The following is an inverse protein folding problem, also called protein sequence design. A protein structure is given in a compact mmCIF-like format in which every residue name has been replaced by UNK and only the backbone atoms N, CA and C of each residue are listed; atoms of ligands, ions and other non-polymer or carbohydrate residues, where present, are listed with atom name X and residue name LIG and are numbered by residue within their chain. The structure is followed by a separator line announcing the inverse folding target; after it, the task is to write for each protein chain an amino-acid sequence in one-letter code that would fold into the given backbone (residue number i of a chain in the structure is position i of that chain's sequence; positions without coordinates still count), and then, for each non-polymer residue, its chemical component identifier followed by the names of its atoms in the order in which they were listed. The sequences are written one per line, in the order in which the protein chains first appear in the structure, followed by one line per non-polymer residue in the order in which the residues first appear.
data_IF_280376624322
#
_entry.id   IF_280376624322
#
_cell.length_a   1.000
_cell.length_b   1.000
_cell.length_c   1.000
_cell.angle_alpha   90.00
_cell.angle_beta   90.00
_cell.angle_gamma   90.00
#
_symmetry.space_group_name_H-M   'P 1'
#
loop_
_entity.id
_entity.type
_entity.pdbx_description
1 polymer ?
#
# COMPACT_ATOMS: atom_id res chain seq x y z
N UNK A 1 -16.71 -22.23 17.96
CA UNK A 1 -16.92 -21.26 18.61
C UNK A 1 -16.56 -19.68 18.11
N UNK A 2 -17.68 -19.20 17.64
CA UNK A 2 -17.00 -17.76 16.79
C UNK A 2 -17.34 -16.64 17.89
N UNK A 3 -16.29 -16.30 18.27
CA UNK A 3 -16.14 -14.92 18.73
C UNK A 3 -16.20 -14.18 18.32
N UNK A 4 -17.41 -13.58 17.97
CA UNK A 4 -18.16 -12.59 17.05
C UNK A 4 -17.39 -11.31 17.66
N UNK A 5 -16.40 -10.96 18.03
CA UNK A 5 -15.83 -9.79 17.88
C UNK A 5 -15.84 -8.34 18.18
N UNK A 6 -16.95 -7.75 18.67
CA UNK A 6 -17.60 -6.34 18.77
C UNK A 6 -16.99 -5.56 17.75
N UNK A 7 -17.15 -5.24 16.47
CA UNK A 7 -17.04 -4.09 15.65
C UNK A 7 -16.36 -2.73 16.41
N UNK A 8 -15.09 -2.64 17.15
CA UNK A 8 -14.31 -1.47 17.82
C UNK A 8 -13.95 -0.74 16.82
N UNK A 9 -14.21 0.81 16.95
CA UNK A 9 -13.92 1.48 16.28
C UNK A 9 -12.18 1.96 16.44
N UNK A 10 -11.62 2.82 15.82
CA UNK A 10 -10.12 3.43 15.93
C UNK A 10 -9.83 3.99 17.96
N UNK A 11 -11.24 5.04 17.32
CA UNK A 11 -11.40 6.06 18.85
C UNK A 11 -11.72 4.55 20.55
N UNK A 12 -12.27 3.62 20.21
CA UNK A 12 -12.68 2.53 21.42
C UNK A 12 -11.63 2.43 21.94
N UNK A 13 -10.61 1.52 20.95
CA UNK A 13 -9.59 0.82 20.68
C UNK A 13 -8.52 1.52 21.72
N UNK A 14 -8.11 3.47 21.47
CA UNK A 14 -7.48 4.23 21.21
C UNK A 14 -8.54 5.13 21.89
N UNK A 15 -8.89 5.60 23.14
CA UNK A 15 -9.35 6.58 23.28
C UNK A 15 -8.85 8.29 23.67
N UNK A 16 -7.28 8.03 23.94
CA UNK A 16 -6.64 9.40 23.88
C UNK A 16 -6.15 9.75 22.48
N UNK A 17 -6.47 8.78 21.13
CA UNK A 17 -5.69 9.39 20.02
C UNK A 17 -6.70 10.52 19.30
N UNK A 18 -5.96 11.21 19.01
CA UNK A 18 -6.34 12.72 18.36
C UNK A 18 -5.72 12.53 16.77
N UNK A 19 -6.66 12.13 16.07
CA UNK A 19 -6.69 12.02 14.52
C UNK A 19 -7.21 13.20 14.01
N UNK A 20 -6.86 14.58 13.36
CA UNK A 20 -7.08 15.72 12.58
C UNK A 20 -7.04 15.38 11.00
N UNK A 21 -7.93 16.45 10.67
CA UNK A 21 -8.47 16.56 9.10
C UNK A 21 -8.77 15.40 8.68
N UNK A 22 -8.35 15.37 7.48
CA UNK A 22 -8.95 14.68 5.92
C UNK A 22 -8.95 12.84 6.73
N UNK A 23 -7.65 12.32 7.48
CA UNK A 23 -7.53 10.93 7.68
C UNK A 23 -8.24 10.93 8.98
N UNK A 24 -8.90 11.46 9.77
CA UNK A 24 -10.12 11.35 10.35
C UNK A 24 -10.69 11.36 10.03
N UNK A 25 -11.74 11.44 8.58
CA UNK A 25 -12.65 11.24 8.10
C UNK A 25 -12.65 9.78 7.46
N UNK A 26 -11.54 9.31 6.52
CA UNK A 26 -11.32 7.74 6.39
C UNK A 26 -10.86 7.24 7.39
N UNK A 27 -10.52 7.60 8.35
CA UNK A 27 -9.99 6.30 9.59
C UNK A 27 -11.24 6.14 10.52
N UNK A 28 -12.09 6.68 10.50
CA UNK A 28 -13.60 7.10 11.39
C UNK A 28 -14.23 5.38 11.09
N UNK A 29 -14.63 5.40 9.16
CA UNK A 29 -15.21 3.96 8.91
C UNK A 29 -14.26 3.17 9.26
N UNK A 30 -13.13 2.97 9.85
CA UNK A 30 -12.43 1.77 9.79
C UNK A 30 -12.55 1.18 11.17
N UNK A 31 -12.33 -0.41 11.16
CA UNK A 31 -13.00 -0.94 12.29
C UNK A 31 -11.26 -1.70 12.90
N UNK A 32 -11.00 -1.86 14.02
CA UNK A 32 -9.92 -2.33 14.36
C UNK A 32 -10.31 -3.98 14.89
N UNK A 33 -9.69 -4.86 14.13
CA UNK A 33 -9.78 -6.16 13.79
C UNK A 33 -8.84 -7.03 14.46
N UNK A 34 -8.00 -6.84 15.25
CA UNK A 34 -7.06 -7.11 16.33
C UNK A 34 -5.69 -6.21 16.47
N UNK A 35 -5.16 -5.84 17.93
CA UNK A 35 -4.32 -5.41 18.06
C UNK A 35 -3.33 -6.71 18.83
N UNK A 36 -2.18 -6.96 18.16
CA UNK A 36 -0.98 -7.93 18.82
C UNK A 36 0.34 -7.32 18.84
N UNK A 37 0.99 -8.23 20.11
CA UNK A 37 2.67 -7.51 19.72
C UNK A 37 3.13 -8.34 18.51
N UNK A 38 4.27 -8.14 18.46
CA UNK A 38 5.21 -8.90 17.49
C UNK A 38 5.83 -10.34 18.85
N UNK A 39 6.26 -11.63 18.31
CA UNK A 39 7.33 -12.55 19.02
C UNK A 39 8.44 -11.75 20.17
N UNK A 40 8.87 -10.58 19.62
CA UNK A 40 10.60 -9.67 19.98
C UNK A 40 9.38 -8.45 20.82
N UNK A 41 7.95 -8.62 20.92
CA UNK A 41 7.35 -7.23 21.60
C UNK A 41 8.01 -6.19 21.40
N UNK A 42 8.65 -6.19 20.32
CA UNK A 42 9.28 -4.67 19.83
C UNK A 42 8.29 -3.89 18.72
N UNK A 43 7.02 -4.77 17.98
CA UNK A 43 6.26 -4.27 17.39
C UNK A 43 4.61 -4.20 17.82
N UNK A 44 3.70 -3.21 17.78
CA UNK A 44 2.45 -3.45 18.18
C UNK A 44 1.94 -3.87 16.73
N UNK A 45 1.37 -4.38 16.20
CA UNK A 45 0.29 -4.60 14.80
C UNK A 45 -0.99 -4.19 15.43
N UNK A 46 -1.43 -3.75 14.65
CA UNK A 46 -2.95 -2.73 14.43
C UNK A 46 -3.59 -3.22 13.62
N UNK A 47 -4.10 -4.31 13.49
CA UNK A 47 -5.32 -5.13 11.86
C UNK A 47 -6.11 -4.37 11.70
N UNK A 48 -6.82 -3.40 10.73
CA UNK A 48 -7.99 -2.81 10.50
C UNK A 48 -8.58 -3.41 9.48
N UNK A 49 -9.74 -3.04 9.58
CA UNK A 49 -11.00 -3.33 8.24
C UNK A 49 -11.46 -2.29 8.03
N UNK A 50 -11.80 -1.76 6.43
CA UNK A 50 -12.42 -0.75 5.86
C UNK A 50 -13.48 -0.64 4.77
N UNK A 51 -14.70 -0.47 5.13
CA UNK A 51 -15.31 -0.81 3.52
C UNK A 51 -14.98 0.16 2.42
N UNK A 52 -14.03 1.20 2.72
CA UNK A 52 -13.36 1.38 1.36
C UNK A 52 -12.10 1.77 1.62
N UNK A 53 -11.05 2.17 0.42
CA UNK A 53 -9.85 2.06 0.50
C UNK A 53 -9.67 3.51 1.20
N UNK A 54 -8.19 3.20 2.29
CA UNK A 54 -7.46 4.52 2.72
C UNK A 54 -6.49 4.91 2.22
N UNK A 55 -5.95 6.10 2.00
CA UNK A 55 -4.81 6.08 1.05
C UNK A 55 -3.48 6.01 2.12
N UNK A 56 -2.40 5.72 1.51
CA UNK A 56 -1.78 5.30 2.44
C UNK A 56 -1.13 5.79 3.47
N UNK A 57 -0.83 7.47 2.39
CA UNK A 57 -0.37 8.15 3.86
C UNK A 57 -1.43 8.42 5.11
N UNK A 58 -2.36 8.57 5.42
CA UNK A 58 -3.32 8.57 6.61
C UNK A 58 -3.25 6.98 7.46
N UNK A 59 -3.04 6.34 6.71
CA UNK A 59 -2.38 4.53 7.73
C UNK A 59 -0.92 5.15 8.55
N UNK A 60 -0.07 5.82 7.48
CA UNK A 60 1.18 6.31 7.94
C UNK A 60 0.98 7.07 9.33
N UNK A 61 -0.20 8.19 8.86
CA UNK A 61 -0.32 9.43 10.14
C UNK A 61 -0.76 8.54 11.24
N UNK A 62 -1.64 7.68 10.92
CA UNK A 62 -2.45 6.50 12.19
C UNK A 62 -1.03 6.00 13.22
N UNK A 63 0.16 5.14 11.99
CA UNK A 63 0.97 5.08 13.00
C UNK A 63 1.95 5.74 13.60
N UNK A 64 2.38 6.71 12.79
CA UNK A 64 2.80 8.03 13.59
C UNK A 64 1.78 8.34 14.94
N UNK A 65 0.83 8.29 15.04
CA UNK A 65 -0.16 9.53 16.16
C UNK A 65 -0.04 8.72 16.89
N UNK A 66 -0.80 6.94 16.75
CA UNK A 66 -0.84 6.36 17.78
C UNK A 66 1.09 6.01 19.00
N UNK A 67 2.15 6.16 17.40
CA UNK A 67 3.19 5.85 18.30
C UNK A 67 4.02 7.34 19.01
N UNK A 68 3.08 8.62 18.91
CA UNK A 68 3.61 9.79 19.63
C UNK A 68 2.95 9.84 20.69
N UNK A 69 1.61 9.84 20.81
CA UNK A 69 0.49 10.16 21.95
C UNK A 69 0.26 9.09 22.30
N UNK A 70 0.57 7.79 22.37
CA UNK A 70 0.29 6.82 23.23
C UNK A 70 1.33 6.10 23.68
N UNK A 71 2.95 6.00 23.04
CA UNK A 71 4.03 5.52 23.20
C UNK A 71 4.98 6.05 23.05
N UNK A 72 5.30 7.44 23.31
CA UNK A 72 6.10 8.38 23.12
C UNK A 72 7.51 7.61 23.80
N UNK A 73 7.40 7.00 25.15
CA UNK A 73 8.88 6.69 26.42
C UNK A 73 8.59 5.14 25.75
N UNK A 74 8.49 4.72 25.04
CA UNK A 74 8.38 2.79 24.67
C UNK A 74 9.04 2.81 23.69
N UNK A 75 10.39 2.01 23.19
CA UNK A 75 10.83 1.73 21.85
C UNK A 75 10.66 0.54 21.38
N UNK A 76 8.84 0.94 21.13
CA UNK A 76 8.28 -0.06 20.46
C UNK A 76 7.94 0.64 18.88
N UNK A 77 7.70 -0.43 17.91
CA UNK A 77 7.26 0.23 16.38
C UNK A 77 5.75 -0.27 16.12
N UNK A 78 5.14 0.93 15.59
CA UNK A 78 3.67 0.95 15.27
C UNK A 78 3.33 0.59 14.27
N UNK A 79 2.89 -0.90 13.34
CA UNK A 79 2.53 -1.25 12.40
C UNK A 79 0.79 -1.57 12.07
N UNK A 80 0.10 -0.79 11.04
CA UNK A 80 -1.08 -1.10 10.72
C UNK A 80 -1.21 -2.18 9.70
N UNK A 81 -2.03 -2.65 10.03
CA UNK A 81 -2.14 -3.95 8.60
C UNK A 81 -3.78 -3.54 8.09
N UNK A 82 -4.08 -2.74 6.90
CA UNK A 82 -5.20 -2.71 6.62
C UNK A 82 -5.61 -3.75 5.71
N UNK A 83 -7.04 -3.92 5.58
CA UNK A 83 -7.78 -4.59 4.78
C UNK A 83 -9.19 -3.73 4.44
N UNK A 84 -9.13 -3.92 3.23
CA UNK A 84 -10.52 -3.14 2.59
C UNK A 84 -11.75 -4.00 1.80
N UNK A 85 -12.65 -3.94 2.34
CA UNK A 85 -13.77 -5.01 1.91
C UNK A 85 -14.79 -3.68 0.66
N UNK A 86 -13.75 -3.43 -0.10
CA UNK A 86 -14.74 -3.53 -1.56
C UNK A 86 -15.30 -3.08 -2.11
N UNK A 87 -16.74 -2.06 -2.39
CA UNK A 87 -17.90 -2.94 -2.97
C UNK A 87 -17.51 -3.38 -4.29
N UNK A 88 -18.53 -4.22 -5.10
CA UNK A 88 -17.82 -5.02 -6.77
C UNK A 88 -18.30 -4.12 -7.74
N UNK A 89 -17.59 -2.69 -7.49
CA UNK A 89 -17.67 -1.90 -9.00
C UNK A 89 -16.28 -1.94 -8.71
N UNK A 90 -15.53 -2.25 -8.12
CA UNK A 90 -13.90 -1.97 -8.27
C UNK A 90 -13.15 -3.15 -8.65
N UNK A 91 -13.03 -2.92 -9.83
CA UNK A 91 -11.99 -4.00 -10.61
C UNK A 91 -10.91 -3.74 -10.09
N UNK A 92 -9.28 -4.39 -10.42
CA UNK A 92 -8.34 -4.04 -10.35
C UNK A 92 -8.12 -3.22 -11.17
N UNK A 93 -8.22 -2.82 -12.13
CA UNK A 93 -7.92 -1.93 -13.17
C UNK A 93 -8.68 0.06 -12.33
N UNK A 94 -9.90 -0.08 -11.97
CA UNK A 94 -10.24 1.31 -11.16
C UNK A 94 -9.86 1.37 -10.33
N UNK A 95 -9.20 0.57 -9.35
CA UNK A 95 -8.55 0.73 -8.01
C UNK A 95 -7.15 0.60 -8.21
N UNK A 96 -6.37 0.62 -9.03
CA UNK A 96 -5.40 1.11 -9.80
C UNK A 96 -5.17 2.75 -10.07
N UNK A 97 -6.07 3.09 -10.75
CA UNK A 97 -6.06 4.41 -11.14
C UNK A 97 -6.54 5.46 -9.86
N UNK A 98 -6.96 4.83 -8.76
CA UNK A 98 -7.10 5.72 -7.71
C UNK A 98 -6.23 5.62 -6.70
N UNK A 99 -5.84 4.13 -6.33
CA UNK A 99 -4.67 3.75 -5.59
C UNK A 99 -3.22 3.26 -5.89
N UNK A 100 -2.84 3.75 -7.16
CA UNK A 100 -1.60 3.89 -7.65
C UNK A 100 -0.79 4.81 -6.27
N UNK A 101 -0.64 6.19 -6.59
CA UNK A 101 -0.04 6.81 -5.58
C UNK A 101 -0.33 6.11 -3.85
N UNK A 102 -1.20 5.67 -3.47
CA UNK A 102 -0.60 4.58 -2.62
C UNK A 102 -0.01 3.61 -2.57
N UNK A 103 0.00 2.67 -3.60
CA UNK A 103 0.92 1.76 -3.82
C UNK A 103 2.54 2.79 -4.00
N UNK A 104 2.53 3.52 -4.68
CA UNK A 104 3.83 4.17 -5.28
C UNK A 104 4.29 4.91 -3.56
N UNK A 105 3.77 4.94 -2.89
CA UNK A 105 4.04 5.85 -1.19
C UNK A 105 4.61 4.53 -0.66
N UNK A 106 4.01 2.90 -0.45
CA UNK A 106 4.38 2.43 0.50
C UNK A 106 5.76 1.71 -0.28
N UNK A 107 5.65 1.44 -1.68
CA UNK A 107 7.14 1.41 -2.03
C UNK A 107 8.18 2.37 -1.93
N UNK A 108 8.00 3.06 -2.31
CA UNK A 108 9.11 4.31 -1.80
C UNK A 108 9.77 3.93 -0.27
N UNK A 109 8.44 4.19 0.79
CA UNK A 109 8.93 3.61 2.33
C UNK A 109 9.98 2.21 2.69
N UNK A 110 9.21 1.14 1.55
CA UNK A 110 10.38 -0.12 1.95
C UNK A 110 11.17 -0.43 0.86
N UNK A 111 11.48 0.35 -0.06
CA UNK A 111 12.73 0.22 -0.81
C UNK A 111 12.92 1.40 -2.24
N UNK A 112 13.40 2.21 -2.34
CA UNK A 112 13.86 2.90 -3.27
C UNK A 112 13.73 2.73 -5.08
N UNK A 113 14.56 1.40 -4.94
CA UNK A 113 14.38 1.00 -5.91
C UNK A 113 13.10 0.00 -6.65
N UNK A 114 12.30 -0.49 -5.84
CA UNK A 114 11.13 -0.88 -5.97
C UNK A 114 10.20 0.16 -6.55
N UNK A 115 9.83 1.27 -5.50
CA UNK A 115 9.46 2.23 -6.29
C UNK A 115 9.93 2.95 -7.42
N UNK A 116 11.33 3.08 -7.74
CA UNK A 116 11.48 3.17 -9.03
C UNK A 116 10.77 2.45 -10.07
N UNK A 117 10.82 0.82 -10.19
CA UNK A 117 10.57 -0.41 -11.02
C UNK A 117 8.79 0.10 -11.08
N UNK A 118 8.21 0.79 -10.30
CA UNK A 118 7.37 0.85 -9.86
C UNK A 118 6.16 2.26 -10.89
N UNK A 119 7.30 2.78 -10.25
CA UNK A 119 7.17 4.75 -11.13
C UNK A 119 7.06 4.10 -12.78
N UNK A 120 8.38 3.76 -13.09
CA UNK A 120 8.46 3.53 -15.11
C UNK A 120 7.86 2.43 -15.08
N UNK A 121 7.37 0.97 -14.40
CA UNK A 121 6.32 0.42 -15.28
C UNK A 121 5.15 0.97 -15.61
N UNK A 122 4.74 0.10 -17.07
CA UNK A 122 3.31 0.10 -18.09
C UNK A 122 2.93 -0.56 -17.19
N UNK A 123 1.28 -0.33 -16.91
CA UNK A 123 0.64 -1.16 -16.05
C UNK A 123 -0.49 -0.96 -17.13
N UNK A 124 -1.14 -1.88 -17.85
CA UNK A 124 -2.57 -2.64 -18.90
C UNK A 124 -3.15 -3.40 -18.01
N UNK A 125 -4.51 -3.62 -17.97
CA UNK A 125 -5.48 -4.68 -17.77
C UNK A 125 -5.87 -5.17 -19.20
N UNK A 126 -5.80 -6.21 -19.98
CA UNK A 126 -6.09 -6.78 -20.82
C UNK A 126 -7.61 -7.59 -20.25
N UNK A 127 -7.53 -7.73 -19.37
CA UNK A 127 -8.93 -8.65 -18.30
C UNK A 127 -9.20 -8.06 -17.80
N UNK A 128 -10.70 -8.38 -17.17
CA UNK A 128 -10.66 -7.80 -15.27
C UNK A 128 -10.13 -7.93 -14.64
N UNK A 129 -8.80 -9.64 -14.18
CA UNK A 129 -8.70 -10.21 -13.14
C UNK A 129 -6.94 -9.92 -14.13
N UNK A 130 -6.59 -9.89 -15.08
CA UNK A 130 -5.33 -10.19 -15.63
C UNK A 130 -4.46 -8.50 -15.55
N UNK A 131 -3.31 -8.49 -15.02
CA UNK A 131 -2.59 -7.20 -15.09
C UNK A 131 -1.02 -7.51 -15.59
N UNK A 132 -1.46 -6.78 -17.04
CA UNK A 132 0.11 -6.91 -17.47
C UNK A 132 1.27 -5.62 -16.87
N UNK A 133 2.35 -6.20 -16.15
CA UNK A 133 3.66 -5.43 -15.28
C UNK A 133 4.39 -5.15 -17.07
N UNK A 134 4.50 -4.30 -17.67
CA UNK A 134 5.90 -3.99 -17.87
C UNK A 134 6.76 -2.93 -17.53
N UNK A 135 8.00 -3.67 -17.12
CA UNK A 135 9.25 -3.16 -16.72
C UNK A 135 9.96 -2.70 -17.56
N UNK A 136 11.08 -1.38 -17.25
CA UNK A 136 12.16 -1.04 -18.01
C UNK A 136 13.22 -2.41 -18.28
N UNK A 137 13.56 -2.24 -19.12
CA UNK A 137 14.40 -3.61 -19.30
C UNK A 137 15.73 -2.70 -19.09
N UNK A 138 16.38 -3.31 -16.98
CA UNK A 138 17.47 -2.81 -16.84
C UNK A 138 18.07 -4.26 -15.64
N UNK A 139 19.29 -3.60 -14.90
CA UNK A 139 19.81 -5.04 -13.83
C UNK A 139 18.67 -4.21 -12.66
N UNK A 140 18.88 -3.02 -12.46
CA UNK A 140 17.79 -2.55 -11.35
C UNK A 140 16.53 -3.46 -10.77
N UNK A 141 15.69 -3.39 -12.20
CA UNK A 141 13.88 -3.75 -12.07
C UNK A 141 14.22 -5.50 -12.26
N UNK A 142 15.11 -5.97 -13.15
CA UNK A 142 15.29 -7.48 -12.87
C UNK A 142 15.79 -7.78 -11.69
N UNK A 143 16.22 -6.90 -10.82
CA UNK A 143 16.34 -6.99 -9.24
C UNK A 143 15.33 -7.63 -8.59
N UNK A 144 14.21 -6.94 -8.46
CA UNK A 144 13.65 -5.80 -8.14
C UNK A 144 11.84 -6.03 -8.40
N UNK A 145 12.18 -7.60 -9.18
CA UNK A 145 10.58 -7.54 -10.05
C UNK A 145 10.06 -8.99 -9.43
N UNK A 146 10.67 -9.93 -8.73
CA UNK A 146 10.31 -10.69 -7.82
C UNK A 146 8.74 -10.30 -6.34
N UNK A 147 10.21 -9.35 -6.02
CA UNK A 147 9.47 -8.17 -4.99
C UNK A 147 8.09 -7.35 -5.26
N UNK A 148 8.42 -7.25 -6.33
CA UNK A 148 7.03 -6.35 -6.76
C UNK A 148 6.21 -6.83 -6.77
N UNK A 149 6.61 -7.86 -7.84
CA UNK A 149 5.21 -8.89 -8.33
C UNK A 149 4.50 -9.24 -7.06
N UNK A 150 5.46 -9.69 -5.91
CA UNK A 150 4.63 -10.22 -4.83
C UNK A 150 3.72 -9.12 -4.27
N UNK A 151 4.72 -8.15 -4.00
CA UNK A 151 3.49 -6.77 -3.40
C UNK A 151 2.89 -6.36 -4.17
N UNK A 152 1.90 -5.92 -5.37
CA UNK A 152 1.32 -5.83 -5.93
C UNK A 152 0.23 -7.10 -5.85
N UNK A 153 0.63 -8.27 -5.66
CA UNK A 153 -0.57 -9.61 -5.38
C UNK A 153 -0.39 -9.60 -4.04
N UNK A 154 0.33 -9.00 -3.33
CA UNK A 154 -0.53 -8.86 -1.52
C UNK A 154 -1.51 -7.96 -1.54
N UNK A 155 -1.19 -6.80 -2.61
CA UNK A 155 -1.97 -5.67 -2.43
C UNK A 155 -3.54 -5.75 -3.05
N UNK A 156 -3.47 -6.48 -4.30
CA UNK A 156 -4.59 -6.58 -4.76
C UNK A 156 -5.68 -7.74 -4.24
N UNK A 157 -5.36 -8.98 -4.09
CA UNK A 157 -5.64 -10.07 -3.49
C UNK A 157 -5.67 -10.07 -2.09
N UNK A 158 -4.83 -9.90 -1.05
CA UNK A 158 -4.55 -10.05 0.30
C UNK A 158 -5.17 -8.86 1.15
N UNK A 159 -5.18 -8.09 0.60
CA UNK A 159 -5.74 -6.50 1.23
C UNK A 159 -7.17 -5.72 0.84
N UNK A 160 -7.11 -5.64 -0.47
CA UNK A 160 -8.49 -5.33 -1.57
C UNK A 160 -9.55 -6.43 -1.63
N UNK A 161 -8.91 -8.14 -1.61
CA UNK A 161 -9.91 -9.07 -2.16
C UNK A 161 -10.04 -8.97 -3.90
N UNK A 162 -9.46 -8.31 -4.28
CA UNK A 162 -9.78 -8.55 -6.02
C UNK A 162 -8.59 -9.42 -5.89
N UNK A 163 -8.79 -10.34 -6.88
CA UNK A 163 -7.82 -11.46 -7.87
C UNK A 163 -7.36 -10.65 -8.55
N UNK A 164 -6.14 -11.13 -8.94
CA UNK A 164 -5.26 -10.21 -10.15
C UNK A 164 -3.95 -11.31 -10.34
N UNK A 165 -4.13 -11.78 -12.08
CA UNK A 165 -3.32 -12.17 -12.20
C UNK A 165 -2.21 -11.01 -12.63
N UNK A 166 -0.97 -11.19 -12.34
CA UNK A 166 0.38 -10.32 -12.50
C UNK A 166 1.07 -10.69 -13.46
N UNK A 167 0.94 -10.57 -15.06
CA UNK A 167 2.19 -11.17 -16.10
C UNK A 167 3.14 -10.06 -15.97
N UNK A 168 4.52 -10.07 -16.14
CA UNK A 168 5.03 -9.86 -16.04
C UNK A 168 6.22 -9.67 -17.48
N UNK A 169 6.25 -8.10 -18.14
CA UNK A 169 7.32 -8.27 -19.38
C UNK A 169 7.91 -7.08 -19.37
N UNK A 170 8.78 -7.12 -20.31
CA UNK A 170 10.16 -6.03 -20.25
C UNK A 170 10.04 -5.07 -21.76
N UNK A 171 9.87 -4.02 -21.59
CA UNK A 171 10.81 -2.73 -22.87
C UNK A 171 11.74 -2.25 -22.63
N UNK A 172 12.41 -2.18 -23.79
CA UNK A 172 13.37 -1.30 -24.09
C UNK A 172 12.92 0.09 -23.59
N UNK A 173 14.13 0.60 -22.91
CA UNK A 173 14.09 2.53 -23.19
C UNK A 173 14.57 2.55 -24.16
N UNK A 174 14.07 3.03 -25.40
CA UNK A 174 15.32 3.39 -26.40
C UNK A 174 15.56 5.10 -26.15
N UNK A 175 16.83 5.03 -25.86
CA UNK A 175 17.63 6.52 -25.03
C UNK A 175 17.24 7.74 -25.23
N UNK A 176 16.13 8.31 -24.81
CA UNK A 176 15.77 9.42 -25.21
C UNK A 176 16.81 10.85 -24.76
N UNK A 177 17.55 10.09 -24.83
CA UNK A 177 19.17 11.45 -24.64
C UNK A 177 19.66 11.51 -25.66
N UNK A 178 19.43 11.56 -27.13
CA UNK A 178 19.63 11.94 -28.09
C UNK A 178 19.48 14.13 -29.02
N UNK A 179 17.77 14.04 -27.83
CA UNK A 179 16.95 14.96 -28.38
C UNK A 179 17.81 16.70 -27.73
N UNK A 180 18.32 16.63 -26.53
CA UNK A 180 18.64 17.75 -26.12
C UNK A 180 19.82 18.02 -25.95
N UNK A 181 20.96 17.46 -26.46
CA UNK A 181 22.80 17.62 -26.65
C UNK A 181 22.80 17.61 -27.86
N UNK A 182 22.87 18.60 -28.98
CA UNK A 182 23.63 19.01 -30.33
C UNK A 182 23.07 19.50 -31.51
N UNK A 183 22.09 20.56 -30.77
CA UNK A 183 22.24 22.00 -31.27
C UNK A 183 23.56 23.33 -30.47
N UNK A 184 24.48 22.74 -31.10
CA UNK A 184 25.47 23.87 -31.19
C UNK A 184 26.93 23.23 -31.61
N UNK A 185 26.88 23.48 -33.31
CA UNK A 185 28.03 24.24 -33.59
C UNK A 185 27.76 23.84 -35.49
#
# INVERSE_FOLDING_TARGET
MEFVQEDKHIEDVFPNLDLKGEAEEYLRLAVVRRVALDRKRNVLLIYISSPQWIHKKYIFQLEEQVKRQLFSDVSILIKVREHFQLSRQYTPEKLMEVYRPSIQLELQRKDVLLAYAFRTARITFPEEEEMNLSLEENCLTREKEEELHACLEKIFTERCSLPVKVEVSYYEVREHRRLLSGERQ
#
